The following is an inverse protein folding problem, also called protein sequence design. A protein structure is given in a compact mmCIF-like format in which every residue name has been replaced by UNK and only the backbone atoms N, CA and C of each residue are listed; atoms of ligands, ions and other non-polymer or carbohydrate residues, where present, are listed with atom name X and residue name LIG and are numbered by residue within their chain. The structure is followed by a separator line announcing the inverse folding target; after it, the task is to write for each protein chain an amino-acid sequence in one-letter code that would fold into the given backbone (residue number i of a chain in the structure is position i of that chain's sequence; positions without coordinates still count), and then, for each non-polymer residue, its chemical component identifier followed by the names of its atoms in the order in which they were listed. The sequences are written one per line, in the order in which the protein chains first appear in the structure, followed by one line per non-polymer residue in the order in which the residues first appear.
data_IF_027733906249
#
_entry.id   IF_027733906249
#
_cell.length_a   1.000
_cell.length_b   1.000
_cell.length_c   1.000
_cell.angle_alpha   90.00
_cell.angle_beta   90.00
_cell.angle_gamma   90.00
#
_symmetry.space_group_name_H-M   'P 1'
#
loop_
_entity.id
_entity.type
_entity.pdbx_description
1 polymer ?
#
# COMPACT_ATOMS: atom_id res chain seq x y z
N UNK A 1 10.64 -1.45 17.66
CA UNK A 1 10.11 -0.17 17.35
C UNK A 1 11.24 0.24 16.15
N UNK A 2 12.60 0.42 16.26
CA UNK A 2 13.37 0.71 15.17
C UNK A 2 13.33 -0.25 13.88
N UNK A 3 13.15 -1.60 13.58
CA UNK A 3 12.99 -2.27 12.42
C UNK A 3 11.45 -1.54 11.80
N UNK A 4 10.36 -1.37 12.54
CA UNK A 4 9.44 -1.01 12.23
C UNK A 4 9.27 0.49 11.83
N UNK A 5 10.54 1.43 12.06
CA UNK A 5 10.29 2.59 11.94
C UNK A 5 10.88 2.50 10.29
N UNK A 6 12.18 1.91 9.54
CA UNK A 6 12.31 1.52 8.44
C UNK A 6 11.21 1.00 7.48
N UNK A 7 10.14 0.47 8.11
CA UNK A 7 9.00 0.73 6.65
C UNK A 7 8.32 1.94 6.39
N UNK A 8 8.68 2.66 7.71
CA UNK A 8 7.76 4.28 6.91
C UNK A 8 6.63 3.95 7.40
N UNK A 9 5.86 3.04 8.21
CA UNK A 9 4.95 2.95 8.67
C UNK A 9 4.64 2.37 10.46
N UNK A 10 5.22 3.44 11.02
CA UNK A 10 5.70 3.38 12.61
C UNK A 10 4.89 2.23 13.41
N UNK A 11 3.71 2.95 13.50
CA UNK A 11 2.72 1.89 14.47
C UNK A 11 1.86 0.47 13.57
N UNK A 12 2.42 0.63 12.78
CA UNK A 12 1.31 -0.68 11.74
C UNK A 12 1.09 -1.77 12.45
N UNK A 13 0.09 -2.19 12.65
CA UNK A 13 -0.67 -3.24 13.05
C UNK A 13 -0.11 -4.70 12.24
N UNK A 14 0.56 -4.44 11.41
CA UNK A 14 0.92 -5.38 10.22
C UNK A 14 2.28 -5.92 10.56
N UNK A 15 3.09 -5.44 11.76
CA UNK A 15 3.76 -6.17 12.71
C UNK A 15 3.82 -6.49 13.89
N UNK A 16 2.54 -6.40 14.40
CA UNK A 16 2.33 -6.50 15.85
C UNK A 16 2.65 -8.43 15.83
N UNK A 17 3.24 -8.65 16.76
CA UNK A 17 3.27 -10.05 17.47
C UNK A 17 4.21 -10.84 16.18
N UNK A 18 4.85 -9.94 15.40
CA UNK A 18 6.32 -10.38 14.49
C UNK A 18 7.45 -10.31 15.23
N UNK A 19 8.14 -11.70 15.51
CA UNK A 19 9.40 -11.71 16.29
C UNK A 19 10.49 -10.99 15.02
N UNK A 20 10.82 -10.55 16.42
CA UNK A 20 12.23 -9.86 16.14
C UNK A 20 14.04 -10.65 16.37
N UNK A 21 14.79 -10.85 14.54
CA UNK A 21 15.82 -11.39 15.36
C UNK A 21 16.79 -10.46 15.52
N UNK A 22 17.27 -10.92 16.71
CA UNK A 22 18.21 -9.76 17.36
C UNK A 22 19.71 -9.86 16.72
N UNK A 23 20.01 -11.07 16.41
CA UNK A 23 21.32 -11.92 15.32
C UNK A 23 21.32 -10.77 14.20
N UNK A 24 20.62 -10.36 13.29
CA UNK A 24 20.22 -9.96 11.81
C UNK A 24 19.72 -8.97 12.00
N UNK A 25 19.24 -8.25 12.88
CA UNK A 25 18.63 -6.98 13.25
C UNK A 25 17.33 -7.04 11.88
N UNK A 26 17.09 -7.70 12.12
CA UNK A 26 15.83 -7.92 11.03
C UNK A 26 14.13 -8.61 11.91
N UNK A 27 13.33 -7.66 11.47
CA UNK A 27 11.32 -8.66 11.28
C UNK A 27 11.36 -9.96 10.67
N UNK A 28 11.54 -10.99 11.40
CA UNK A 28 11.17 -12.28 10.44
C UNK A 28 9.70 -12.35 9.84
N UNK A 29 9.63 -11.55 8.94
CA UNK A 29 8.62 -11.54 7.86
C UNK A 29 8.92 -11.28 6.66
N UNK A 30 8.39 -11.87 5.33
CA UNK A 30 8.41 -11.47 4.50
C UNK A 30 7.06 -10.76 4.05
N UNK A 31 7.54 -9.44 3.87
CA UNK A 31 6.21 -8.48 3.72
C UNK A 31 6.10 -7.91 2.18
N UNK A 32 5.09 -8.33 2.09
CA UNK A 32 4.46 -8.10 0.91
C UNK A 32 4.68 -6.40 -0.22
N UNK A 33 4.41 -5.37 0.98
CA UNK A 33 4.16 -3.90 0.72
C UNK A 33 5.94 -3.59 0.39
N UNK A 34 6.72 -3.79 1.25
CA UNK A 34 8.55 -3.79 1.01
C UNK A 34 8.71 -4.08 -0.09
N UNK A 35 8.37 -5.59 -0.12
CA UNK A 35 8.73 -6.24 -1.73
C UNK A 35 8.43 -5.91 -3.02
N UNK A 36 7.04 -5.32 -3.17
CA UNK A 36 6.62 -4.64 -3.85
C UNK A 36 6.76 -3.33 -4.37
N UNK A 37 7.57 -2.23 -3.34
CA UNK A 37 8.30 -1.04 -3.28
C UNK A 37 9.38 -1.62 -4.06
N UNK A 38 10.18 -2.65 -3.78
CA UNK A 38 11.84 -2.86 -3.55
C UNK A 38 11.86 -3.28 -5.36
N UNK A 39 10.69 -4.41 -5.69
CA UNK A 39 10.69 -4.52 -7.42
C UNK A 39 10.86 -3.04 -8.24
N UNK A 40 9.66 -2.30 -7.75
CA UNK A 40 9.10 -1.01 -8.35
C UNK A 40 10.60 -0.10 -8.76
N UNK A 41 11.11 0.13 -7.17
CA UNK A 41 12.10 0.57 -7.46
C UNK A 41 13.43 0.37 -8.21
N UNK A 42 13.64 -0.93 -8.09
CA UNK A 42 14.69 -1.90 -8.99
C UNK A 42 14.50 -1.76 -10.66
N UNK A 43 13.07 -1.63 -10.80
CA UNK A 43 12.83 -1.61 -12.20
C UNK A 43 12.92 0.05 -12.37
N UNK A 44 12.90 0.86 -12.21
CA UNK A 44 13.23 2.41 -12.10
C UNK A 44 14.38 2.52 -12.05
N UNK A 45 15.15 2.35 -11.57
CA UNK A 45 16.91 2.51 -11.52
C UNK A 45 17.45 1.32 -12.73
N UNK A 46 16.86 0.02 -13.02
CA UNK A 46 17.15 -0.65 -13.90
C UNK A 46 17.16 0.45 -15.10
N UNK A 47 15.85 1.16 -15.84
CA UNK A 47 15.53 1.92 -16.38
C UNK A 47 16.46 3.50 -16.92
N UNK A 48 16.85 3.90 -15.97
CA UNK A 48 18.03 4.88 -15.52
C UNK A 48 19.31 4.57 -16.00
N UNK A 49 19.77 3.46 -15.51
CA UNK A 49 20.80 2.66 -15.38
C UNK A 49 21.27 2.60 -17.11
N UNK A 50 19.77 1.60 -18.10
CA UNK A 50 20.08 1.78 -19.40
C UNK A 50 20.55 2.98 -20.03
N UNK A 51 19.47 4.47 -19.95
CA UNK A 51 19.42 5.50 -20.21
C UNK A 51 20.72 6.00 -20.12
N UNK A 52 21.91 5.65 -19.30
CA UNK A 52 22.48 6.20 -19.00
C UNK A 52 24.24 5.31 -19.79
N UNK A 53 23.47 4.12 -20.37
CA UNK A 53 24.56 3.50 -20.81
C UNK A 53 24.87 2.53 -19.72
N UNK A 54 24.80 2.64 -18.24
CA UNK A 54 25.33 1.83 -17.76
C UNK A 54 24.67 0.08 -17.39
N UNK A 55 25.25 -0.47 -18.26
CA UNK A 55 24.50 -1.72 -19.18
C UNK A 55 24.64 -3.51 -17.43
N UNK A 56 25.83 -2.81 -16.96
CA UNK A 56 26.40 -4.20 -15.99
C UNK A 56 25.45 -3.60 -14.86
N UNK A 57 24.75 -2.66 -14.32
CA UNK A 57 23.86 -1.88 -13.34
C UNK A 57 22.54 -2.06 -14.00
N UNK A 58 22.33 -2.37 -15.08
CA UNK A 58 20.66 -2.54 -15.93
C UNK A 58 20.60 -3.88 -15.59
N UNK A 59 21.94 -4.78 -15.92
CA UNK A 59 21.53 -6.09 -15.84
C UNK A 59 21.33 -6.77 -14.25
N UNK A 60 22.22 -6.24 -13.73
CA UNK A 60 21.89 -6.59 -12.23
C UNK A 60 20.94 -6.23 -11.59
N UNK A 61 20.10 -5.04 -11.59
CA UNK A 61 18.78 -4.39 -11.15
C UNK A 61 17.71 -4.93 -11.88
N UNK A 62 17.17 -5.07 -13.56
CA UNK A 62 16.93 -5.96 -13.51
C UNK A 62 16.32 -7.55 -12.91
N UNK A 63 17.86 -8.19 -13.35
CA UNK A 63 17.80 -9.43 -12.40
C UNK A 63 17.11 -9.62 -11.11
N UNK A 64 17.15 -8.43 -10.40
CA UNK A 64 16.78 -8.19 -9.29
C UNK A 64 15.06 -8.09 -8.98
N UNK A 65 14.83 -7.30 -10.00
CA UNK A 65 13.28 -7.01 -9.78
C UNK A 65 12.51 -8.35 -10.52
N UNK A 66 13.04 -9.04 -11.52
CA UNK A 66 12.52 -10.53 -11.89
C UNK A 66 12.23 -11.43 -10.86
N UNK A 67 13.34 -11.65 -10.10
CA UNK A 67 13.55 -12.53 -9.07
C UNK A 67 12.47 -12.42 -8.03
N UNK A 68 12.54 -11.30 -7.77
CA UNK A 68 12.05 -10.57 -6.57
C UNK A 68 10.68 -10.78 -6.42
N UNK A 69 9.77 -9.87 -7.83
CA UNK A 69 8.78 -10.37 -8.64
C UNK A 69 8.13 -11.68 -8.55
N UNK A 70 9.12 -12.42 -9.20
CA UNK A 70 8.87 -14.00 -9.53
C UNK A 70 9.02 -14.87 -7.76
N UNK A 71 9.14 -14.75 -7.07
CA UNK A 71 9.36 -14.90 -5.56
C UNK A 71 7.89 -14.43 -4.38
N UNK A 72 7.29 -13.27 -5.27
CA UNK A 72 6.22 -12.63 -4.48
C UNK A 72 4.82 -13.65 -4.89
N UNK A 73 4.92 -14.27 -5.67
CA UNK A 73 3.90 -15.31 -6.29
C UNK A 73 3.60 -16.65 -4.95
N UNK A 74 4.73 -16.72 -4.54
CA UNK A 74 4.46 -17.54 -3.38
C UNK A 74 3.89 -16.92 -1.92
N UNK A 75 3.52 -15.64 -2.13
CA UNK A 75 2.95 -15.14 -0.72
C UNK A 75 1.43 -14.58 -2.02
N UNK A 76 0.96 -15.36 -2.80
CA UNK A 76 -0.53 -15.38 -3.03
C UNK A 76 -1.07 -16.55 -2.35
N UNK A 77 -2.48 -15.97 -1.72
CA UNK A 77 -2.95 -17.17 -1.13
C UNK A 77 -4.56 -17.55 -1.94
N UNK A 78 -4.49 -18.22 -2.73
CA UNK A 78 -5.84 -18.40 -3.38
C UNK A 78 -6.87 -18.69 -3.08
N UNK A 79 -7.06 -19.20 -1.91
CA UNK A 79 -8.15 -19.16 -1.03
C UNK A 79 -8.71 -17.48 0.07
N UNK A 80 -7.59 -16.91 -0.06
CA UNK A 80 -7.94 -15.46 0.65
C UNK A 80 -8.06 -15.03 -0.47
N UNK A 81 -7.71 -15.03 -2.23
CA UNK A 81 -7.19 -14.02 -3.11
C UNK A 81 -6.91 -12.77 -3.02
N UNK A 82 -5.68 -12.54 -2.45
CA UNK A 82 -4.57 -11.41 -1.64
C UNK A 82 -3.42 -12.25 -1.61
N UNK A 83 -2.49 -11.27 -1.65
CA UNK A 83 -1.12 -11.74 -1.45
C UNK A 83 -1.02 -11.29 0.02
N UNK A 84 -0.46 -12.36 1.04
CA UNK A 84 -0.66 -12.02 2.50
C UNK A 84 0.89 -12.25 2.93
N UNK A 85 1.48 -11.20 3.91
CA UNK A 85 2.79 -11.39 4.77
C UNK A 85 2.95 -12.62 5.60
N UNK A 86 3.77 -13.27 5.39
CA UNK A 86 4.69 -14.77 5.78
C UNK A 86 5.47 -14.59 6.72
N UNK A 87 5.09 -14.81 8.02
CA UNK A 87 6.29 -15.16 9.05
C UNK A 87 7.25 -16.29 8.38
N UNK A 88 8.59 -15.90 9.05
CA UNK A 88 9.56 -16.81 8.45
C UNK A 88 9.77 -17.60 9.35
N UNK A 89 9.46 -17.81 10.69
CA UNK A 89 9.72 -19.12 11.52
C UNK A 89 8.45 -19.88 11.43
N UNK A 90 7.75 -19.67 11.07
CA UNK A 90 6.10 -20.68 10.93
C UNK A 90 6.01 -20.73 9.70
N UNK A 91 6.51 -20.08 8.68
CA UNK A 91 5.95 -19.68 7.47
C UNK A 91 4.43 -19.71 7.22
N UNK A 92 3.84 -19.35 8.38
CA UNK A 92 2.33 -19.07 8.65
C UNK A 92 2.13 -17.54 7.59
N UNK A 93 0.86 -17.47 6.54
CA UNK A 93 0.79 -16.29 6.21
C UNK A 93 -0.22 -15.42 7.08
N UNK A 94 -0.12 -14.45 7.06
CA UNK A 94 -0.44 -13.21 8.09
C UNK A 94 -2.30 -12.69 7.33
N UNK A 95 -3.10 -13.21 8.06
CA UNK A 95 -4.57 -12.73 7.74
C UNK A 95 -4.92 -11.09 8.19
N UNK A 96 -3.80 -10.25 8.53
CA UNK A 96 -4.29 -9.14 8.69
C UNK A 96 -3.76 -8.48 7.46
N UNK A 97 -4.41 -7.89 6.80
CA UNK A 97 -4.64 -7.01 5.86
C UNK A 97 -4.39 -5.01 5.63
N UNK A 98 -3.48 -4.52 5.03
CA UNK A 98 -3.60 -3.28 4.69
C UNK A 98 -3.53 -2.80 3.58
N UNK A 99 -3.49 -1.46 2.83
CA UNK A 99 -3.16 -1.46 1.49
C UNK A 99 -2.20 -1.66 0.90
N UNK A 100 -1.09 -1.93 1.67
CA UNK A 100 0.42 -2.37 1.38
C UNK A 100 0.27 -3.75 0.74
N UNK A 101 -0.93 -4.89 0.67
CA UNK A 101 -1.12 -6.14 0.55
C UNK A 101 -1.09 -5.90 -0.94
N UNK A 102 -1.55 -5.00 -1.85
CA UNK A 102 -1.63 -4.40 -2.54
C UNK A 102 -0.72 -3.95 -3.15
N UNK A 103 0.43 -3.64 -3.11
CA UNK A 103 1.66 -3.24 -3.20
C UNK A 103 2.31 -4.34 -5.00
N UNK A 104 1.67 -5.66 -4.43
CA UNK A 104 2.56 -6.76 -5.48
C UNK A 104 1.71 -6.42 -6.95
N UNK A 105 1.09 -5.62 -7.34
CA UNK A 105 0.29 -4.56 -8.01
C UNK A 105 1.40 -3.78 -8.58
N UNK A 106 2.32 -3.14 -7.95
CA UNK A 106 3.60 -2.12 -8.17
C UNK A 106 4.42 -3.39 -8.68
N UNK A 107 4.66 -4.25 -8.30
CA UNK A 107 5.80 -5.44 -8.38
C UNK A 107 4.99 -5.47 -10.26
N UNK A 108 4.03 -5.60 -10.60
CA UNK A 108 3.09 -6.75 -11.64
C UNK A 108 3.33 -7.73 -11.52
N UNK A 109 3.48 -8.43 -10.04
CA UNK A 109 3.35 -9.60 -9.44
C UNK A 109 2.13 -10.66 -9.49
N UNK A 110 1.19 -9.88 -9.92
CA UNK A 110 -0.20 -10.38 -9.73
C UNK A 110 -0.63 -11.01 -11.04
N UNK A 111 -1.21 -11.94 -11.22
CA UNK A 111 -2.06 -11.68 -13.11
C UNK A 111 -3.05 -11.20 -13.07
N UNK A 112 -3.83 -10.82 -14.26
CA UNK A 112 -5.25 -10.00 -14.60
C UNK A 112 -6.27 -10.27 -13.76
N UNK A 113 -6.54 -11.83 -13.59
CA UNK A 113 -7.67 -12.77 -12.84
C UNK A 113 -7.05 -12.21 -11.09
N UNK A 114 -6.14 -12.08 -10.60
CA UNK A 114 -5.45 -12.18 -9.51
C UNK A 114 -5.86 -10.77 -9.11
N UNK A 115 -5.03 -9.55 -9.97
CA UNK A 115 -5.67 -8.26 -9.45
C UNK A 115 -7.10 -7.87 -9.92
N UNK A 116 -8.25 -8.36 -10.54
CA UNK A 116 -9.27 -8.32 -10.36
C UNK A 116 -10.00 -9.14 -9.14
N UNK A 117 -9.69 -10.18 -8.74
CA UNK A 117 -10.10 -11.15 -7.13
C UNK A 117 -9.44 -10.36 -6.14
N UNK A 118 -8.59 -9.19 -6.06
CA UNK A 118 -8.23 -8.63 -4.87
C UNK A 118 -8.97 -7.21 -4.81
N UNK A 119 -9.41 -6.83 -6.26
CA UNK A 119 -10.59 -5.76 -6.04
C UNK A 119 -11.76 -6.15 -5.91
N UNK A 120 -12.13 -7.06 -6.24
CA UNK A 120 -13.29 -7.64 -6.39
C UNK A 120 -13.97 -8.05 -4.11
N UNK A 121 -13.11 -8.77 -4.05
CA UNK A 121 -12.89 -9.54 -2.65
C UNK A 121 -12.85 -8.81 -1.41
N UNK A 122 -11.81 -7.89 -1.91
CA UNK A 122 -11.11 -7.20 -0.79
C UNK A 122 -11.33 -5.52 -1.32
N UNK A 123 -10.59 -5.11 -2.07
CA UNK A 123 -11.15 -3.10 -2.39
C UNK A 123 -12.14 -3.04 -2.26
N UNK A 124 -13.47 -3.75 -2.80
CA UNK A 124 -14.53 -3.40 -2.88
C UNK A 124 -15.38 -4.26 -1.23
N UNK A 125 -15.00 -4.91 -0.43
CA UNK A 125 -15.22 -5.08 0.77
C UNK A 125 -15.65 -4.19 1.91
N UNK A 126 -16.83 -3.83 2.20
CA UNK A 126 -17.51 -2.75 3.52
C UNK A 126 -16.90 -3.09 4.36
N UNK A 127 -16.45 -4.20 4.60
CA UNK A 127 -15.53 -5.31 6.31
C UNK A 127 -14.61 -4.64 6.24
N UNK A 128 -13.22 -4.40 4.76
CA UNK A 128 -12.18 -3.71 5.01
C UNK A 128 -11.35 -2.65 4.40
N UNK A 129 -12.00 -2.57 3.18
CA UNK A 129 -11.49 -1.56 2.75
C UNK A 129 -12.67 -0.04 2.02
N UNK A 130 -13.85 -0.63 1.14
CA UNK A 130 -14.61 0.08 1.02
C UNK A 130 -15.29 0.69 2.41
N UNK A 131 -15.89 2.11 1.86
CA UNK A 131 -16.36 2.94 2.86
C UNK A 131 -16.95 4.64 2.07
N UNK A 132 -17.01 5.33 2.59
CA UNK A 132 -17.29 6.50 1.94
C UNK A 132 -15.98 7.29 1.94
N UNK A 133 -15.21 6.65 2.63
CA UNK A 133 -13.71 7.41 2.17
C UNK A 133 -13.21 5.95 2.62
N UNK A 134 -11.96 5.81 1.51
CA UNK A 134 -11.07 4.66 1.43
C UNK A 134 -9.65 5.10 1.06
N UNK A 135 -8.59 4.33 1.40
CA UNK A 135 -8.20 3.06 1.90
C UNK A 135 -8.06 3.25 3.43
N UNK A 136 -8.58 3.09 4.48
CA UNK A 136 -7.90 3.04 6.25
C UNK A 136 -6.39 2.02 5.90
N UNK A 137 -5.69 2.45 6.55
CA UNK A 137 -4.39 1.92 6.67
C UNK A 137 -4.50 0.67 7.39
N UNK A 138 -5.45 0.03 7.66
CA UNK A 138 -5.69 -1.71 8.30
C UNK A 138 -7.05 -1.63 7.44
N UNK A 139 -7.89 -2.88 7.39
CA UNK A 139 -8.83 -3.62 7.34
C UNK A 139 -10.03 -3.10 8.54
N UNK A 140 -10.96 -2.72 8.21
CA UNK A 140 -11.83 -2.28 9.02
C UNK A 140 -12.10 -3.18 10.27
N UNK A 141 -12.18 -4.67 9.41
CA UNK A 141 -12.21 -5.88 10.33
C UNK A 141 -11.66 -6.15 11.51
N UNK A 142 -10.11 -5.52 11.12
CA UNK A 142 -9.22 -5.79 12.16
C UNK A 142 -9.61 -5.17 13.57
N UNK A 143 -8.78 -5.76 14.33
CA UNK A 143 -9.19 -5.17 16.16
C UNK A 143 -8.35 -4.00 16.69
N UNK A 144 -7.33 -3.55 15.33
CA UNK A 144 -6.88 -2.89 15.62
C UNK A 144 -7.00 -1.56 14.85
N UNK A 145 -8.49 -1.51 14.00
CA UNK A 145 -8.89 -0.33 13.04
C UNK A 145 -9.24 0.50 14.28
N UNK A 146 -10.30 0.19 15.24
CA UNK A 146 -10.82 0.76 16.39
C UNK A 146 -10.09 1.87 17.39
N UNK A 147 -8.95 2.10 17.22
CA UNK A 147 -7.68 2.54 17.49
C UNK A 147 -7.48 3.90 17.02
N UNK A 148 -7.81 4.03 15.69
CA UNK A 148 -7.78 5.32 14.49
C UNK A 148 -6.68 6.32 14.81
N UNK A 149 -5.60 5.35 15.32
CA UNK A 149 -3.99 6.47 15.94
C UNK A 149 -3.25 6.00 14.72
N UNK A 150 -3.37 7.40 13.73
CA UNK A 150 -1.98 7.26 12.60
C UNK A 150 -1.97 5.92 12.01
N UNK A 151 -0.84 4.73 12.09
CA UNK A 151 -1.18 3.74 10.68
C UNK A 151 -2.20 2.36 11.21
N UNK A 152 -3.00 2.78 12.15
CA UNK A 152 -4.13 1.89 12.66
C UNK A 152 -5.27 2.64 12.42
N UNK A 153 -5.71 2.76 11.03
CA UNK A 153 -7.15 2.87 10.79
C UNK A 153 -7.55 3.92 9.83
N UNK A 154 -6.39 5.17 9.98
CA UNK A 154 -6.69 6.34 9.38
C UNK A 154 -5.94 6.47 7.66
N UNK A 155 -6.44 7.03 6.96
CA UNK A 155 -6.59 7.36 5.73
C UNK A 155 -5.19 7.76 5.77
N UNK A 156 -4.45 7.20 4.55
CA UNK A 156 -3.02 7.87 4.23
C UNK A 156 -3.19 8.03 2.94
N UNK A 157 -3.01 9.21 2.31
CA UNK A 157 -2.60 9.58 0.98
C UNK A 157 -2.03 8.97 0.17
N UNK A 158 -0.02 8.87 0.23
CA UNK A 158 0.74 7.84 0.21
C UNK A 158 0.06 6.74 -0.52
N UNK A 159 -0.36 6.08 1.08
CA UNK A 159 -0.90 4.55 0.90
C UNK A 159 -1.62 3.74 -0.17
N UNK A 160 -2.99 5.30 -0.43
CA UNK A 160 -3.58 5.13 -1.62
C UNK A 160 -3.03 5.48 -2.76
N UNK A 161 -2.10 6.51 -3.16
CA UNK A 161 -1.61 6.58 -4.31
C UNK A 161 -0.83 5.33 -4.64
N UNK A 162 0.24 4.84 -3.89
CA UNK A 162 0.58 3.77 -3.96
C UNK A 162 0.21 2.69 -4.50
N UNK A 163 -1.34 2.25 -4.37
CA UNK A 163 -2.43 1.13 -4.91
C UNK A 163 -2.94 1.78 -5.99
N UNK A 164 -3.07 2.95 -6.09
CA UNK A 164 -3.07 3.42 -7.43
C UNK A 164 -2.66 3.15 -8.77
N UNK A 165 -1.12 3.65 -8.42
CA UNK A 165 0.12 2.98 -8.81
C UNK A 165 -0.03 1.46 -9.46
N UNK A 166 0.11 0.79 -8.23
CA UNK A 166 -0.05 -0.88 -8.87
C UNK A 166 -1.28 -0.89 -9.67
N UNK A 167 -2.27 -0.19 -9.68
CA UNK A 167 -3.41 -0.68 -10.48
C UNK A 167 -3.01 0.25 -12.11
N UNK A 168 -2.59 0.67 -12.07
CA UNK A 168 -2.27 1.18 -13.19
C UNK A 168 -1.45 0.49 -14.74
N UNK A 169 -1.07 -0.92 -13.69
CA UNK A 169 -0.58 -1.92 -14.45
C UNK A 169 -1.62 -2.95 -15.29
N UNK A 170 -2.75 -2.93 -14.59
CA UNK A 170 -3.85 -3.80 -14.75
C UNK A 170 -4.87 -2.99 -15.37
N UNK A 171 -6.10 -4.28 -16.19
CA UNK A 171 -7.35 -3.35 -16.34
C UNK A 171 -8.23 -3.35 -15.66
N UNK A 172 -7.94 -2.61 -14.70
CA UNK A 172 -8.85 -2.34 -13.48
C UNK A 172 -9.74 -0.65 -13.63
N UNK A 173 -10.83 -0.36 -14.85
CA UNK A 173 -10.80 0.82 -15.06
C UNK A 173 -12.04 1.62 -14.24
N UNK A 174 -13.30 0.82 -13.42
CA UNK A 174 -13.99 1.27 -12.61
C UNK A 174 -13.08 1.27 -11.06
N UNK A 175 -12.08 0.57 -10.64
CA UNK A 175 -11.28 0.37 -9.27
C UNK A 175 -10.49 1.75 -9.34
N UNK A 176 -9.73 2.03 -10.74
CA UNK A 176 -9.29 3.09 -10.58
C UNK A 176 -10.14 4.20 -10.48
N UNK A 177 -10.56 4.37 -11.32
CA UNK A 177 -12.10 5.88 -11.02
C UNK A 177 -12.70 5.95 -10.04
N UNK A 178 -13.19 5.08 -8.96
CA UNK A 178 -13.90 4.62 -8.19
C UNK A 178 -12.66 5.64 -7.04
N UNK A 179 -11.34 4.96 -6.94
CA UNK A 179 -10.51 5.15 -6.29
C UNK A 179 -10.07 7.12 -6.29
N UNK A 180 -10.15 7.06 -7.01
CA UNK A 180 -9.36 8.69 -8.11
C UNK A 180 -11.11 9.71 -7.18
N UNK A 181 -12.61 9.26 -7.58
CA UNK A 181 -12.99 10.17 -6.87
C UNK A 181 -13.39 10.23 -5.76
N UNK A 182 -13.13 9.31 -4.97
CA UNK A 182 -13.34 8.97 -3.54
C UNK A 182 -11.93 9.78 -3.19
N UNK A 183 -10.96 10.14 -3.27
CA UNK A 183 -9.49 10.70 -3.29
C UNK A 183 -9.93 12.21 -3.24
N UNK A 184 -10.53 12.85 -4.38
CA UNK A 184 -10.54 14.14 -4.58
C UNK A 184 -12.04 14.12 -3.73
N UNK A 185 -13.31 13.84 -3.64
CA UNK A 185 -13.73 14.35 -2.36
C UNK A 185 -13.84 14.10 -1.13
N UNK A 186 -12.63 13.21 -0.63
CA UNK A 186 -11.70 13.54 0.71
C UNK A 186 -11.08 15.01 1.13
N UNK A 187 -10.26 15.17 -0.36
CA UNK A 187 -9.43 15.91 -0.63
C UNK A 187 -10.18 17.63 -0.03
N UNK A 188 -11.24 17.89 -1.25
CA UNK A 188 -12.12 18.74 -1.26
C UNK A 188 -12.83 18.64 0.03
N UNK A 189 -13.73 18.13 0.41
CA UNK A 189 -14.02 18.06 1.66
C UNK A 189 -13.23 19.20 2.97
N UNK A 190 -12.06 18.54 3.15
CA UNK A 190 -10.97 19.28 3.86
C UNK A 190 -10.53 20.27 3.90
N UNK A 191 -10.33 20.74 2.07
CA UNK A 191 -10.07 21.96 1.58
C UNK A 191 -11.31 23.21 1.85
N UNK A 192 -11.87 22.87 1.11
CA UNK A 192 -13.33 23.76 1.39
C UNK A 192 -13.55 24.04 2.62
N UNK A 193 -13.78 22.97 3.40
CA UNK A 193 -14.71 23.13 5.17
C UNK A 193 -13.20 23.98 5.82
N UNK A 194 -12.04 23.46 5.47
CA UNK A 194 -10.88 24.16 6.85
C UNK A 194 -9.50 24.86 6.19
N UNK A 195 -9.72 24.83 4.68
CA UNK A 195 -8.75 25.69 3.78
C UNK A 195 -7.58 24.86 4.20
N UNK A 196 -7.39 23.38 4.21
CA UNK A 196 -6.05 22.94 4.36
C UNK A 196 -6.09 21.53 4.22
N UNK A 197 -4.71 21.33 3.66
CA UNK A 197 -4.71 19.19 3.45
C UNK A 197 -4.14 18.96 4.84
N UNK A 198 -4.17 17.25 5.18
CA UNK A 198 -4.08 16.99 6.38
C UNK A 198 -3.12 15.58 6.05
N UNK A 199 -1.78 15.31 7.09
CA UNK A 199 -0.85 14.50 7.37
C UNK A 199 -1.75 12.81 7.05
N UNK A 200 -3.29 12.76 7.64
CA UNK A 200 -4.42 12.01 7.20
C UNK A 200 -5.35 12.13 7.85
N UNK A 201 -6.31 10.94 7.72
CA UNK A 201 -7.75 11.59 7.77
C UNK A 201 -8.13 10.50 8.45
N UNK A 202 -9.15 10.03 9.34
CA UNK A 202 -10.23 9.69 9.96
C UNK A 202 -11.03 8.69 8.71
N UNK A 203 -11.16 7.79 8.82
CA UNK A 203 -11.66 6.53 7.75
C UNK A 203 -13.57 6.72 7.79
N UNK A 204 -14.03 6.99 9.05
CA UNK A 204 -15.02 7.52 8.63
C UNK A 204 -15.90 8.50 8.67
N UNK A 205 -15.21 9.71 8.83
CA UNK A 205 -16.13 10.78 8.82
C UNK A 205 -15.07 11.50 7.51
N UNK A 206 -14.11 10.70 7.69
CA UNK A 206 -13.26 12.06 6.57
C UNK A 206 -12.37 13.10 7.10
N UNK A 207 -13.02 13.70 8.51
CA UNK A 207 -11.98 14.65 9.09
C UNK A 207 -10.88 14.12 9.13
N UNK A 208 -10.16 14.73 9.96
CA UNK A 208 -9.04 14.91 10.33
C UNK A 208 -9.24 14.38 11.87
N UNK A 209 -7.88 13.39 12.14
CA UNK A 209 -7.90 12.67 13.66
C UNK A 209 -6.91 14.04 14.15
N UNK A 210 -7.09 13.81 15.51
CA UNK A 210 -6.45 14.89 16.61
C UNK A 210 -4.82 15.00 16.68
N UNK A 211 -4.74 14.19 16.29
CA UNK A 211 -2.71 13.83 15.76
C UNK A 211 -2.30 14.12 14.49
N UNK A 212 -3.41 14.41 13.25
CA UNK A 212 -2.98 14.01 12.11
C UNK A 212 -2.25 16.23 11.87
N UNK A 213 -1.23 16.05 11.22
CA UNK A 213 -0.57 17.54 10.99
C UNK A 213 -1.62 18.07 10.01
N UNK A 214 -1.74 19.16 10.03
CA UNK A 214 -2.01 20.35 8.90
C UNK A 214 -0.99 20.78 8.14
N UNK A 215 -1.27 21.12 6.67
CA UNK A 215 -0.26 21.76 5.77
C UNK A 215 0.38 20.63 5.46
N UNK A 216 0.77 19.25 5.86
CA UNK A 216 1.60 17.93 5.71
C UNK A 216 1.03 17.97 3.82
N UNK A 217 2.53 17.79 2.86
CA UNK A 217 2.17 17.50 1.58
C UNK A 217 1.66 16.52 1.33
N UNK A 218 1.76 15.18 1.93
CA UNK A 218 1.38 13.92 1.79
C UNK A 218 -0.46 13.66 1.33
N UNK A 219 -1.01 14.55 2.09
CA UNK A 219 -2.22 15.22 2.24
C UNK A 219 -3.06 15.29 0.24
N UNK A 220 -1.87 16.03 0.00
CA UNK A 220 -1.95 16.60 -1.40
C UNK A 220 -2.26 15.70 -2.38
N UNK A 221 -1.60 13.88 -2.16
CA UNK A 221 -1.46 12.67 -3.24
C UNK A 221 -2.19 12.69 -3.35
N UNK A 222 -3.70 12.63 -2.62
CA UNK A 222 -4.62 12.80 -3.22
C UNK A 222 -5.63 13.07 -4.42
N UNK A 223 -5.21 14.44 -4.37
CA UNK A 223 -5.71 14.96 -5.36
C UNK A 223 -4.47 14.68 -6.78
N UNK A 224 -3.40 14.41 -6.54
CA UNK A 224 -2.54 13.90 -7.63
C UNK A 224 -3.15 12.44 -8.27
N UNK A 225 -4.08 11.75 -7.50
CA UNK A 225 -4.83 10.57 -7.80
C UNK A 225 -5.57 11.14 -8.81
N UNK A 226 -6.67 11.64 -8.21
CA UNK A 226 -7.14 12.17 -9.50
C UNK A 226 -6.79 12.77 -10.69
N UNK A 227 -6.21 14.25 -10.60
CA UNK A 227 -5.47 14.60 -11.85
C UNK A 227 -4.95 14.01 -12.45
N UNK A 228 -3.91 12.49 -12.28
CA UNK A 228 -3.53 11.47 -12.83
C UNK A 228 -4.54 10.78 -13.80
N UNK A 229 -5.87 10.38 -13.07
CA UNK A 229 -7.01 9.13 -13.70
C UNK A 229 -7.66 10.45 -14.52
N UNK A 230 -7.56 11.92 -14.34
CA UNK A 230 -9.09 12.85 -15.61
C UNK A 230 -8.01 13.48 -16.29
N UNK A 231 -6.91 13.65 -15.88
CA UNK A 231 -5.66 14.72 -17.10
C UNK A 231 -5.47 14.20 -18.17
#
# INVERSE_FOLDING_TARGET
KGASYESGLDNTPMYDGVEFDTTKNLLKIQDVGLTGLYVMDCEALAYMARELGQEDAYQELAGRAEKYKKAMQALWDDNFGLFLNRHTDGKQLSKRISPTNFYALNAKAATQEQAERMMKEHFYNPEEFWGDYIMPSIARNDTAYTAETYWRGSIWAPMNLLVYWGMQNYELPQAKDDLSEKSKDLLLKNWLEKGWVRENYHAETGSYNKRSEHFYHWGALLGMIYLVENG
#
